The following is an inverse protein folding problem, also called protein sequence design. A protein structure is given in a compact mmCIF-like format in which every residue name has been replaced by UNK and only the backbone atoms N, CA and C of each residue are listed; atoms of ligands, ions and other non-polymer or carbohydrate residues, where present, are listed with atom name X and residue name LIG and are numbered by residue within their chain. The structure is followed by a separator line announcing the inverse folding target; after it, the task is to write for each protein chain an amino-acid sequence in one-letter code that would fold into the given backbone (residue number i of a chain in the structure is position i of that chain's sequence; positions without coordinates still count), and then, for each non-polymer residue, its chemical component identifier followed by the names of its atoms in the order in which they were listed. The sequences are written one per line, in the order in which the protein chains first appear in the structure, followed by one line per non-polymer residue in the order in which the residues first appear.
data_IF_338076202099
#
_entry.id   IF_338076202099
#
_cell.length_a   1.000
_cell.length_b   1.000
_cell.length_c   1.000
_cell.angle_alpha   90.00
_cell.angle_beta   90.00
_cell.angle_gamma   90.00
#
_symmetry.space_group_name_H-M   'P 1'
#
loop_
_entity.id
_entity.type
_entity.pdbx_description
1 polymer ?
#
# COMPACT_ATOMS: atom_id res chain seq x y z
N UNK A 1 32.15 46.00 -16.00
CA UNK A 1 32.60 44.17 -16.51
C UNK A 1 32.36 43.49 -14.96
N UNK A 2 32.60 43.85 -14.12
CA UNK A 2 33.06 43.35 -12.92
C UNK A 2 31.11 42.97 -11.98
N UNK A 3 30.62 43.53 -12.49
CA UNK A 3 28.85 44.02 -12.39
C UNK A 3 28.27 42.00 -12.90
N UNK A 4 29.03 41.65 -14.03
CA UNK A 4 28.41 40.78 -15.08
C UNK A 4 29.28 39.53 -14.11
N UNK A 5 30.36 39.38 -13.33
CA UNK A 5 30.63 38.07 -12.80
C UNK A 5 29.57 38.27 -11.33
N UNK A 6 29.33 39.43 -10.99
CA UNK A 6 28.30 38.97 -9.52
C UNK A 6 26.73 38.42 -9.92
N UNK A 7 26.39 38.80 -11.07
CA UNK A 7 25.05 38.46 -12.04
C UNK A 7 25.21 36.69 -11.76
N UNK A 8 26.27 36.50 -13.32
CA UNK A 8 26.74 35.10 -13.56
C UNK A 8 26.65 34.03 -11.82
N UNK A 9 27.63 34.56 -11.05
CA UNK A 9 27.43 33.96 -9.43
C UNK A 9 26.02 33.57 -8.79
N UNK A 10 25.42 34.97 -8.86
CA UNK A 10 24.29 34.77 -8.17
C UNK A 10 22.96 33.85 -9.05
N UNK A 11 23.33 33.84 -10.23
CA UNK A 11 22.06 32.93 -10.81
C UNK A 11 22.87 31.50 -11.20
N UNK A 12 23.96 30.96 -11.06
CA UNK A 12 24.45 29.88 -11.04
C UNK A 12 24.25 29.20 -9.14
N UNK A 13 24.09 30.33 -8.48
CA UNK A 13 23.62 29.86 -6.72
C UNK A 13 22.46 29.69 -6.51
N UNK A 14 21.47 30.27 -7.83
CA UNK A 14 20.05 29.79 -7.62
C UNK A 14 19.53 28.35 -8.63
N UNK A 15 20.62 28.06 -9.53
CA UNK A 15 20.30 27.17 -10.40
C UNK A 15 20.81 25.92 -9.31
N UNK A 16 22.13 26.00 -8.90
CA UNK A 16 22.35 25.44 -8.02
C UNK A 16 21.57 24.93 -6.73
N UNK A 17 20.47 25.71 -6.21
CA UNK A 17 19.92 25.77 -5.21
C UNK A 17 18.69 24.73 -5.65
N UNK A 18 18.03 24.96 -7.02
CA UNK A 18 16.64 24.66 -7.52
C UNK A 18 17.32 22.95 -7.84
N UNK A 19 18.37 22.57 -8.24
CA UNK A 19 18.82 21.08 -8.53
C UNK A 19 18.91 20.32 -7.40
N UNK A 20 19.41 20.70 -6.08
CA UNK A 20 19.49 20.23 -4.89
C UNK A 20 18.19 19.78 -4.22
N UNK A 21 17.23 20.90 -4.49
CA UNK A 21 15.58 20.93 -3.67
C UNK A 21 15.10 19.54 -4.56
N UNK A 22 14.95 19.44 -6.23
CA UNK A 22 14.68 18.43 -7.09
C UNK A 22 15.27 17.45 -6.26
N UNK A 23 17.14 16.98 -6.57
CA UNK A 23 17.30 15.77 -5.46
C UNK A 23 16.97 15.57 -4.45
N UNK A 24 16.54 16.19 -3.32
CA UNK A 24 16.11 16.06 -2.10
C UNK A 24 14.81 15.59 -2.33
N UNK A 25 13.70 15.99 -3.00
CA UNK A 25 12.52 15.17 -2.93
C UNK A 25 12.71 14.07 -3.95
N UNK A 26 13.12 13.40 -4.61
CA UNK A 26 13.67 12.36 -5.55
C UNK A 26 13.93 11.26 -4.51
N UNK A 27 14.75 12.15 -3.57
CA UNK A 27 15.59 10.63 -2.66
C UNK A 27 14.33 10.16 -1.32
N UNK A 28 13.69 11.55 -1.47
CA UNK A 28 12.68 11.49 -0.40
C UNK A 28 11.82 10.43 -0.20
N UNK A 29 11.01 10.49 -1.62
CA UNK A 29 10.19 9.88 -2.63
C UNK A 29 10.68 8.15 -2.46
N UNK A 30 11.75 8.22 -3.17
CA UNK A 30 12.43 7.11 -3.13
C UNK A 30 12.44 6.01 -1.58
N UNK A 31 12.63 6.87 -0.66
CA UNK A 31 12.57 6.06 0.58
C UNK A 31 10.98 5.49 1.47
N UNK A 32 10.81 6.88 0.57
CA UNK A 32 8.94 6.38 1.23
C UNK A 32 8.18 5.29 -0.04
N UNK A 33 9.22 4.98 -0.79
CA UNK A 33 8.26 4.12 -1.30
C UNK A 33 8.96 2.40 -1.04
N UNK A 34 10.37 3.02 -0.80
CA UNK A 34 10.70 1.47 -0.27
C UNK A 34 10.58 1.09 0.98
N UNK A 35 9.91 2.01 2.25
CA UNK A 35 9.01 2.25 2.84
C UNK A 35 8.29 1.40 3.22
N UNK A 36 6.93 1.87 2.22
CA UNK A 36 5.65 1.26 1.66
C UNK A 36 5.97 -0.41 1.08
N UNK A 37 6.81 -0.41 0.76
CA UNK A 37 7.23 -1.74 -0.23
C UNK A 37 7.68 -2.80 0.97
N UNK A 38 8.15 -2.65 1.74
CA UNK A 38 8.88 -3.54 3.14
C UNK A 38 7.34 -3.48 3.96
N UNK A 39 6.67 -2.02 4.28
CA UNK A 39 5.21 -2.63 4.90
C UNK A 39 4.50 -3.63 3.71
N UNK A 40 4.54 -3.38 2.94
CA UNK A 40 3.47 -4.38 2.06
C UNK A 40 4.11 -6.26 2.17
N UNK A 41 5.26 -5.99 2.57
CA UNK A 41 5.46 -7.29 3.10
C UNK A 41 5.00 -7.94 4.28
N UNK A 42 5.03 -6.92 5.31
CA UNK A 42 4.58 -7.51 6.71
C UNK A 42 3.21 -6.30 7.36
N UNK A 43 2.28 -6.17 6.12
CA UNK A 43 1.78 -5.19 6.59
C UNK A 43 0.36 -5.05 8.17
N UNK A 44 0.66 -5.98 9.38
CA UNK A 44 0.89 -6.14 10.61
C UNK A 44 1.63 -5.03 11.16
N UNK A 45 3.26 -4.72 10.80
CA UNK A 45 4.05 -4.45 11.37
C UNK A 45 4.10 -2.86 12.19
N UNK A 46 3.88 -2.28 12.71
CA UNK A 46 3.52 -1.13 13.32
C UNK A 46 4.67 -0.07 13.32
N UNK A 47 5.72 -0.74 13.36
CA UNK A 47 6.74 -0.08 13.38
C UNK A 47 7.08 0.20 11.70
N UNK A 48 6.82 -0.95 11.14
CA UNK A 48 6.91 0.12 9.67
C UNK A 48 5.88 0.99 8.83
N UNK A 49 4.84 0.81 10.07
CA UNK A 49 3.46 1.76 9.60
C UNK A 49 4.44 2.64 9.88
N UNK A 50 4.60 3.39 11.54
CA UNK A 50 5.16 4.46 12.18
C UNK A 50 6.70 4.96 10.81
N UNK A 51 7.37 3.95 10.25
CA UNK A 51 8.19 4.44 9.27
C UNK A 51 8.17 5.10 8.39
N UNK A 52 6.49 4.34 7.81
CA UNK A 52 6.30 5.07 6.37
C UNK A 52 5.70 6.28 6.34
N UNK A 53 4.67 6.80 7.77
CA UNK A 53 4.73 7.38 7.69
C UNK A 53 5.25 8.80 8.46
N UNK A 54 6.60 8.76 8.82
CA UNK A 54 7.46 9.34 8.86
C UNK A 54 8.37 9.86 7.94
N UNK A 55 8.58 8.60 6.43
CA UNK A 55 9.21 9.11 5.58
C UNK A 55 8.44 9.71 4.41
N UNK A 56 6.92 9.52 4.84
CA UNK A 56 5.47 9.73 4.10
C UNK A 56 5.60 11.27 4.52
N UNK A 57 5.72 12.18 5.15
CA UNK A 57 5.75 13.62 5.78
C UNK A 57 6.88 14.11 5.41
N UNK A 58 7.77 13.71 5.60
CA UNK A 58 8.80 14.14 4.91
C UNK A 58 9.03 14.66 3.23
N UNK A 59 8.44 13.48 2.48
CA UNK A 59 8.47 13.67 1.46
C UNK A 59 7.58 14.61 0.95
N UNK A 60 5.69 14.64 1.70
CA UNK A 60 5.10 15.34 1.68
C UNK A 60 5.32 17.16 2.06
N UNK A 61 5.87 17.01 3.18
CA UNK A 61 6.60 18.63 3.75
C UNK A 61 7.97 19.07 2.28
N UNK A 62 8.74 18.30 1.63
CA UNK A 62 9.70 18.72 0.66
C UNK A 62 8.51 19.02 -0.49
N UNK A 63 7.27 18.30 -0.62
CA UNK A 63 6.61 19.16 -1.85
C UNK A 63 5.77 20.13 -1.54
N UNK A 64 5.77 20.74 -0.80
CA UNK A 64 4.91 21.92 -0.03
C UNK A 64 6.35 22.59 0.27
N UNK A 65 7.26 23.13 -0.17
CA UNK A 65 8.27 23.88 -0.22
C UNK A 65 8.69 23.50 1.48
N UNK A 66 8.59 22.92 2.77
CA UNK A 66 8.57 22.42 3.69
C UNK A 66 7.90 23.56 4.84
N UNK A 67 6.90 24.19 3.92
CA UNK A 67 5.75 24.42 4.74
C UNK A 67 5.05 23.99 5.52
N UNK A 68 5.40 22.52 5.82
CA UNK A 68 4.62 21.42 6.76
C UNK A 68 3.82 20.78 6.72
N UNK A 69 3.06 19.72 7.06
CA UNK A 69 2.28 18.62 6.76
C UNK A 69 1.04 19.53 6.98
N UNK A 70 -0.16 18.97 6.22
CA UNK A 70 -1.75 19.13 6.75
C UNK A 70 -2.64 18.07 7.14
N UNK A 71 -3.47 18.50 7.38
CA UNK A 71 -4.81 17.43 7.83
C UNK A 71 -4.93 16.69 6.44
N UNK A 72 -4.80 17.21 5.36
CA UNK A 72 -5.24 16.39 4.13
C UNK A 72 -4.08 15.90 3.57
N UNK A 73 -2.66 16.08 3.63
CA UNK A 73 -1.76 15.59 3.51
C UNK A 73 -1.80 14.20 4.24
N UNK A 74 -1.90 14.09 5.85
CA UNK A 74 -2.09 12.87 6.76
C UNK A 74 -3.15 11.98 6.63
N UNK A 75 -4.09 12.55 5.76
CA UNK A 75 -5.37 11.61 4.76
C UNK A 75 -4.72 11.15 4.25
N UNK A 76 -4.30 11.75 3.21
CA UNK A 76 -3.65 10.98 1.68
C UNK A 76 -2.40 10.23 2.16
N UNK A 77 -1.07 10.16 3.00
CA UNK A 77 -0.38 9.40 3.68
C UNK A 77 -1.40 8.35 4.33
N UNK A 78 -2.21 8.32 5.00
CA UNK A 78 -3.12 6.96 5.78
C UNK A 78 -3.52 6.53 4.62
N UNK A 79 -4.68 7.02 3.62
CA UNK A 79 -4.74 6.52 2.42
C UNK A 79 -3.69 5.60 1.81
N UNK A 80 -2.51 6.29 1.61
CA UNK A 80 -1.34 5.39 0.50
C UNK A 80 -0.87 3.56 1.27
N UNK A 81 -0.94 4.17 2.55
CA UNK A 81 -0.27 3.37 3.86
C UNK A 81 -1.61 2.46 4.02
N UNK A 82 -2.35 2.27 3.91
CA UNK A 82 -3.81 1.45 4.08
C UNK A 82 -3.79 0.55 2.48
N UNK A 83 -3.41 1.27 1.71
CA UNK A 83 -3.50 0.84 -0.40
C UNK A 83 -2.37 -0.31 -0.29
N UNK A 84 -1.54 0.30 0.58
CA UNK A 84 -0.49 -0.83 0.50
C UNK A 84 -0.55 -2.00 1.35
N UNK A 85 -0.89 -1.67 2.52
CA UNK A 85 -1.63 -3.28 3.43
C UNK A 85 -2.71 -3.93 2.86
N UNK A 86 -3.91 -3.08 2.23
CA UNK A 86 -4.86 -3.99 1.83
C UNK A 86 -4.19 -4.67 0.42
N UNK A 87 -3.52 -4.41 -0.65
CA UNK A 87 -2.78 -4.69 -1.30
C UNK A 87 -2.84 -6.44 -0.85
N UNK A 88 -1.51 -6.46 0.36
CA UNK A 88 -0.70 -6.87 0.57
C UNK A 88 -1.83 -8.52 1.16
N UNK A 89 -3.38 -8.05 1.92
CA UNK A 89 -4.17 -9.30 2.22
C UNK A 89 -4.57 -9.58 0.99
N UNK A 90 -5.00 -9.19 -0.22
CA UNK A 90 -5.52 -9.95 -1.40
C UNK A 90 -4.19 -10.83 -1.92
N UNK A 91 -3.05 -10.81 -1.48
CA UNK A 91 -1.85 -11.51 -2.00
C UNK A 91 -1.76 -13.00 -0.83
N UNK A 92 -2.02 -12.39 0.28
CA UNK A 92 -1.99 -13.84 1.29
C UNK A 92 -3.55 -14.67 1.19
N UNK A 93 -4.57 -14.21 0.19
CA UNK A 93 -5.54 -14.98 0.75
C UNK A 93 -5.59 -15.18 -0.57
N UNK A 94 -4.81 -15.29 -1.92
CA UNK A 94 -4.30 -15.67 -3.26
C UNK A 94 -3.49 -16.93 -3.13
N UNK A 95 -2.71 -16.92 -2.09
CA UNK A 95 -1.19 -17.45 -1.55
C UNK A 95 -1.49 -18.71 -0.95
N UNK A 96 -2.82 -18.85 -0.50
CA UNK A 96 -3.41 -19.95 -0.12
C UNK A 96 -4.39 -21.16 -0.90
N UNK A 97 -4.33 -20.49 -2.27
CA UNK A 97 -5.07 -21.33 -3.29
C UNK A 97 -3.95 -22.25 -3.87
N UNK A 98 -3.20 -23.04 -2.91
CA UNK A 98 -2.89 -24.17 -3.45
C UNK A 98 -3.82 -24.66 -4.94
N UNK A 99 -3.18 -25.05 -6.31
CA UNK A 99 -4.20 -25.90 -6.75
C UNK A 99 -4.16 -27.18 -6.19
N UNK A 100 -4.59 -27.78 -4.72
CA UNK A 100 -4.45 -29.10 -4.63
C UNK A 100 -5.84 -29.13 -5.31
N UNK A 101 -6.79 -30.28 -5.89
CA UNK A 101 -7.40 -30.62 -6.25
C UNK A 101 -8.63 -30.54 -4.82
N UNK A 102 -9.64 -29.60 -5.27
CA UNK A 102 -10.50 -28.92 -4.86
C UNK A 102 -11.22 -30.29 -3.49
N UNK A 103 -10.91 -30.52 -2.73
CA UNK A 103 -10.96 -31.40 -2.06
C UNK A 103 -12.54 -31.51 -1.22
N UNK A 104 -13.11 -32.68 -1.06
CA UNK A 104 -14.48 -32.28 -0.66
C UNK A 104 -15.02 -31.64 0.71
N UNK A 105 -13.72 -31.31 1.02
CA UNK A 105 -13.54 -31.04 3.04
C UNK A 105 -13.81 -29.34 2.59
N UNK A 106 -13.01 -28.78 1.49
CA UNK A 106 -12.69 -27.30 0.86
C UNK A 106 -14.08 -27.42 0.21
N UNK A 107 -14.93 -28.14 -0.50
CA UNK A 107 -16.19 -27.82 -1.27
C UNK A 107 -17.07 -27.56 -0.05
N UNK A 108 -17.29 -28.25 1.05
CA UNK A 108 -18.66 -28.51 2.18
C UNK A 108 -18.16 -26.70 3.15
N UNK A 109 -16.85 -26.64 2.84
CA UNK A 109 -16.45 -25.09 3.84
C UNK A 109 -17.10 -24.06 3.11
N UNK A 110 -16.61 -24.46 1.85
CA UNK A 110 -17.38 -22.96 0.76
C UNK A 110 -18.92 -22.79 1.00
N UNK A 111 -19.40 -24.04 0.84
CA UNK A 111 -21.10 -24.37 0.87
C UNK A 111 -21.33 -23.98 2.40
N UNK A 112 -20.94 -24.41 3.10
CA UNK A 112 -21.17 -23.69 4.93
C UNK A 112 -21.39 -22.33 4.87
N UNK A 113 -20.42 -21.73 4.76
CA UNK A 113 -19.78 -20.29 4.54
C UNK A 113 -20.91 -19.21 3.68
N UNK A 114 -21.28 -20.09 2.45
CA UNK A 114 -22.32 -19.01 1.52
C UNK A 114 -23.93 -19.53 2.22
N UNK A 115 -24.37 -20.31 2.95
CA UNK A 115 -25.27 -20.63 3.84
C UNK A 115 -25.72 -19.59 5.59
N UNK A 116 -24.44 -19.17 5.66
CA UNK A 116 -23.75 -19.07 7.07
C UNK A 116 -24.34 -16.91 6.28
N UNK A 117 -24.02 -16.65 5.62
CA UNK A 117 -24.28 -15.67 4.98
C UNK A 117 -25.67 -15.38 4.54
N UNK A 118 -26.40 -15.69 4.56
CA UNK A 118 -27.82 -16.10 3.85
C UNK A 118 -27.66 -15.62 2.01
N UNK A 119 -26.80 -16.14 1.66
CA UNK A 119 -26.72 -15.98 0.19
C UNK A 119 -27.31 -17.41 -0.40
N UNK A 120 -27.59 -18.71 0.31
CA UNK A 120 -28.36 -19.88 0.09
C UNK A 120 -29.04 -20.13 1.05
N UNK A 121 -30.23 -20.59 0.49
CA UNK A 121 -31.30 -21.53 1.50
C UNK A 121 -30.82 -22.89 2.22
N UNK A 122 -31.50 -23.12 3.39
CA UNK A 122 -31.11 -24.38 3.43
C UNK A 122 -31.58 -25.40 2.57
N UNK A 123 -32.13 -25.55 1.70
CA UNK A 123 -33.08 -26.54 1.07
C UNK A 123 -32.03 -26.53 -0.22
N UNK A 124 -31.24 -25.09 -0.89
CA UNK A 124 -30.10 -25.21 -1.78
C UNK A 124 -28.80 -25.66 -0.78
N UNK A 125 -28.46 -25.28 -0.37
CA UNK A 125 -27.52 -26.11 1.09
C UNK A 125 -27.48 -27.84 0.89
N UNK A 126 -28.54 -28.54 1.39
CA UNK A 126 -28.53 -29.66 1.63
C UNK A 126 -28.65 -30.05 0.12
N UNK A 127 -29.18 -30.03 -1.13
CA UNK A 127 -28.99 -30.46 -2.13
C UNK A 127 -27.31 -30.15 -2.62
N UNK A 128 -27.30 -29.14 -2.75
CA UNK A 128 -25.35 -28.80 -2.72
C UNK A 128 -24.21 -29.78 -1.66
N UNK A 129 -24.78 -29.88 -0.67
CA UNK A 129 -23.82 -30.52 0.41
C UNK A 129 -24.33 -32.23 -0.38
N UNK A 130 -25.13 -32.80 -0.40
CA UNK A 130 -25.78 -34.18 -1.26
C UNK A 130 -24.58 -34.63 -2.31
N UNK A 131 -24.74 -33.46 -3.23
CA UNK A 131 -23.91 -33.67 -5.01
C UNK A 131 -22.30 -33.66 -4.57
N UNK A 132 -21.68 -32.93 -3.28
CA UNK A 132 -20.81 -33.14 -3.11
C UNK A 132 -20.12 -34.51 -2.58
N UNK A 133 -21.13 -34.59 -1.85
CA UNK A 133 -20.41 -36.07 -1.39
C UNK A 133 -20.81 -37.07 -1.81
N UNK A 134 -22.34 -37.45 -3.29
CA UNK A 134 -21.93 -38.09 -4.13
C UNK A 134 -20.46 -38.44 -4.97
N UNK A 135 -20.07 -37.34 -4.91
CA UNK A 135 -18.74 -37.13 -5.88
C UNK A 135 -17.66 -37.41 -5.44
N UNK A 136 -17.73 -38.30 -4.20
CA UNK A 136 -16.75 -38.73 -3.68
C UNK A 136 -16.50 -40.47 -4.14
#
# INVERSE_FOLDING_TARGET
MMWLWIVGLIFAGIVYMAMQAEKAKKIALQKYREALSQLKQQPANADLRERALALGRVYSNLMRDKKGNTLFDEVALMNDINAACAAAHQQIQHKNETPLTDSVENRLQKLSNLKQKGLIDETEFLQRKREILESI
#
